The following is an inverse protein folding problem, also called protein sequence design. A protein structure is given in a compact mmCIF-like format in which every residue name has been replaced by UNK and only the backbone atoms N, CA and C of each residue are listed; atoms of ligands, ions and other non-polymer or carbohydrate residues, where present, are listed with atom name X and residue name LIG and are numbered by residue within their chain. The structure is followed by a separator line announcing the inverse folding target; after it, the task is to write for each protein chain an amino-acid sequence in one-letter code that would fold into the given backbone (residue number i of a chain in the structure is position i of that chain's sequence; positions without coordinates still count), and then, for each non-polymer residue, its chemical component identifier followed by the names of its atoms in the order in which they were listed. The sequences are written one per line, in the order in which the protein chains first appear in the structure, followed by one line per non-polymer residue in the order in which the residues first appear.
data_IF_399623524012
#
_entry.id   IF_399623524012
#
_cell.length_a   1.000
_cell.length_b   1.000
_cell.length_c   1.000
_cell.angle_alpha   90.00
_cell.angle_beta   90.00
_cell.angle_gamma   90.00
#
_symmetry.space_group_name_H-M   'P 1'
#
loop_
_entity.id
_entity.type
_entity.pdbx_description
1 polymer ?
#
# COMPACT_ATOMS: atom_id res chain seq x y z
N UNK A 1 3.17 -1.22 9.89
CA UNK A 1 3.51 -0.75 8.81
C UNK A 1 2.13 0.69 9.30
N UNK A 2 2.47 1.86 8.49
CA UNK A 2 1.67 2.91 9.08
C UNK A 2 1.30 3.42 7.52
N UNK A 3 -0.19 3.99 7.53
CA UNK A 3 -0.94 5.00 6.76
C UNK A 3 -0.12 6.08 7.04
N UNK A 4 0.24 6.69 5.39
CA UNK A 4 0.91 8.22 5.57
C UNK A 4 0.03 9.01 5.82
N UNK A 5 -1.13 8.85 5.60
CA UNK A 5 -2.38 9.90 5.83
C UNK A 5 -2.85 10.30 7.21
N UNK A 6 -2.41 8.88 8.18
CA UNK A 6 -3.12 8.67 9.53
C UNK A 6 -1.77 9.19 10.59
N UNK A 7 -0.50 9.52 9.69
CA UNK A 7 0.40 10.00 10.51
C UNK A 7 -0.04 10.89 11.35
N UNK A 8 0.65 11.61 12.28
CA UNK A 8 0.28 12.59 13.31
C UNK A 8 0.68 13.70 12.76
N UNK A 9 0.59 15.22 13.29
CA UNK A 9 0.84 16.31 12.92
C UNK A 9 2.59 16.58 12.88
N UNK A 10 2.60 16.36 14.11
CA UNK A 10 4.55 16.51 14.57
C UNK A 10 5.43 15.38 13.94
N UNK A 11 5.25 14.58 12.89
CA UNK A 11 5.62 13.25 12.15
C UNK A 11 7.34 14.39 11.49
N UNK A 12 8.03 13.84 11.97
CA UNK A 12 9.68 13.90 11.25
C UNK A 12 8.91 14.20 9.81
N UNK A 13 9.55 15.38 9.44
CA UNK A 13 9.44 16.20 7.74
C UNK A 13 8.12 16.57 8.08
N UNK A 14 7.44 16.38 8.18
CA UNK A 14 5.61 16.99 8.15
C UNK A 14 5.73 18.29 7.92
N UNK A 15 5.72 19.09 8.83
CA UNK A 15 6.21 20.70 8.87
C UNK A 15 7.64 21.21 8.29
N UNK A 16 7.88 20.69 7.53
CA UNK A 16 9.27 21.17 5.93
C UNK A 16 8.60 21.74 5.76
N UNK A 17 9.84 22.85 5.18
CA UNK A 17 8.98 23.62 3.94
C UNK A 17 9.38 23.15 2.68
N UNK A 18 10.30 21.96 2.76
CA UNK A 18 10.98 21.05 1.54
C UNK A 18 9.78 19.64 1.52
N UNK A 19 8.62 19.77 2.39
CA UNK A 19 7.76 18.55 2.38
C UNK A 19 6.90 18.72 0.90
N UNK A 20 6.67 17.97 0.41
CA UNK A 20 6.56 17.72 -1.52
C UNK A 20 4.99 18.11 -1.21
N UNK A 21 3.90 19.00 -0.48
CA UNK A 21 2.61 18.72 -0.33
C UNK A 21 1.77 18.95 -1.33
N UNK A 22 2.46 19.21 -2.95
CA UNK A 22 1.87 19.24 -4.37
C UNK A 22 2.01 17.65 -5.44
N UNK A 23 3.32 17.29 -4.37
CA UNK A 23 4.12 15.59 -4.96
C UNK A 23 2.90 14.39 -4.95
N UNK A 24 3.05 13.79 -5.45
CA UNK A 24 2.76 12.33 -5.60
C UNK A 24 2.71 11.89 -4.04
N UNK A 25 1.54 10.88 -3.64
CA UNK A 25 1.58 10.04 -2.39
C UNK A 25 3.00 9.47 -2.27
N UNK A 26 3.49 8.89 -3.27
CA UNK A 26 4.90 8.13 -3.21
C UNK A 26 6.13 9.13 -2.60
N UNK A 27 6.06 10.33 -3.14
CA UNK A 27 7.18 11.49 -3.16
C UNK A 27 6.88 11.69 -1.60
N UNK A 28 5.56 11.81 -1.13
CA UNK A 28 5.60 12.39 0.23
C UNK A 28 6.00 10.95 1.11
N UNK A 29 5.81 9.96 0.73
CA UNK A 29 6.20 8.86 1.69
C UNK A 29 7.62 8.65 1.82
N UNK A 30 8.00 8.97 0.52
CA UNK A 30 9.49 8.65 0.42
C UNK A 30 10.59 9.71 1.19
N UNK A 31 9.93 10.96 1.33
CA UNK A 31 9.89 12.58 1.81
C UNK A 31 10.57 11.78 3.24
N UNK A 32 9.14 11.61 4.06
CA UNK A 32 8.94 11.26 5.56
C UNK A 32 9.63 10.40 6.11
N UNK A 33 9.76 8.82 5.07
CA UNK A 33 10.63 8.06 5.45
C UNK A 33 12.51 8.36 5.38
N UNK A 34 12.78 9.73 4.62
CA UNK A 34 13.68 9.99 4.86
C UNK A 34 13.83 10.81 6.21
N UNK A 35 13.09 11.61 6.33
CA UNK A 35 13.20 12.32 7.39
C UNK A 35 13.11 11.52 8.84
N UNK A 36 11.83 10.34 8.82
CA UNK A 36 12.61 9.77 10.39
C UNK A 36 12.93 8.79 10.22
N UNK A 37 13.76 8.42 8.78
CA UNK A 37 15.17 7.61 9.30
C UNK A 37 16.27 8.65 9.52
N UNK A 38 16.42 9.66 9.37
CA UNK A 38 17.46 10.58 9.77
C UNK A 38 17.26 11.04 11.52
N UNK A 39 15.96 11.08 11.81
CA UNK A 39 15.31 11.51 13.54
C UNK A 39 15.71 10.81 13.86
N UNK A 40 15.60 8.98 14.17
CA UNK A 40 15.92 7.80 14.48
C UNK A 40 17.45 7.44 14.77
N UNK A 41 17.99 7.81 13.41
CA UNK A 41 19.56 7.74 13.42
C UNK A 41 20.12 6.45 13.53
N UNK A 42 19.88 5.18 13.37
CA UNK A 42 19.79 4.07 13.29
C UNK A 42 19.58 3.11 12.00
N UNK A 43 20.91 2.23 11.68
CA UNK A 43 21.12 1.68 10.64
C UNK A 43 20.43 0.75 10.22
N UNK A 44 19.93 -0.08 11.18
CA UNK A 44 18.98 -1.37 10.92
C UNK A 44 17.65 -0.51 11.15
N UNK A 45 17.09 0.51 11.41
CA UNK A 45 16.13 1.25 10.71
C UNK A 45 15.56 1.44 9.54
N UNK A 46 14.52 0.50 8.69
CA UNK A 46 14.54 0.99 7.60
C UNK A 46 12.86 1.36 7.28
N UNK A 47 12.46 2.87 7.31
CA UNK A 47 10.79 3.18 7.39
C UNK A 47 10.61 3.11 6.28
N UNK A 48 9.01 2.37 6.42
CA UNK A 48 8.14 2.09 5.10
C UNK A 48 6.78 2.70 5.71
N UNK A 49 6.19 3.81 5.20
CA UNK A 49 5.32 4.05 4.64
C UNK A 49 3.91 3.34 3.89
N UNK A 50 3.07 3.13 4.00
CA UNK A 50 2.09 2.64 2.96
C UNK A 50 1.31 4.10 2.38
N UNK A 51 1.60 4.67 1.49
CA UNK A 51 0.77 5.41 0.59
C UNK A 51 -0.37 5.73 1.06
N UNK A 52 -1.23 4.26 1.17
CA UNK A 52 -2.73 4.49 1.30
C UNK A 52 -2.79 3.16 1.92
N UNK A 53 -3.53 2.33 2.21
CA UNK A 53 -3.78 1.27 2.98
C UNK A 53 -3.46 0.07 2.54
N UNK A 54 -3.20 -1.34 3.65
CA UNK A 54 -2.71 -2.64 2.73
C UNK A 54 -3.28 -3.36 2.13
N UNK A 55 -4.87 -2.98 1.99
CA UNK A 55 -5.51 -3.42 0.23
C UNK A 55 -5.46 -2.98 -0.56
N UNK A 56 -4.53 -1.83 -0.56
CA UNK A 56 -3.70 -1.90 -1.97
C UNK A 56 -2.89 -2.63 -2.26
N UNK A 57 -2.09 -2.73 -1.78
CA UNK A 57 -0.94 -4.41 -2.40
C UNK A 57 -1.48 -5.60 -3.00
N UNK A 58 -3.01 -5.71 -2.47
CA UNK A 58 -4.18 -6.84 -2.91
C UNK A 58 -4.28 -6.83 -4.30
N UNK A 59 -4.33 -5.54 -5.21
CA UNK A 59 -4.56 -4.87 -6.05
C UNK A 59 -3.33 -5.95 -7.67
N UNK A 60 -2.26 -6.58 -6.86
CA UNK A 60 -1.31 -6.86 -7.54
C UNK A 60 -1.89 -8.36 -7.94
N UNK A 61 -2.84 -9.05 -7.65
CA UNK A 61 -3.06 -10.40 -8.04
C UNK A 61 -4.58 -10.65 -7.91
N UNK A 62 -5.81 -9.81 -8.49
CA UNK A 62 -6.92 -9.60 -8.41
C UNK A 62 -7.50 -10.95 -8.47
N UNK A 63 -6.85 -11.71 -9.27
CA UNK A 63 -7.65 -13.60 -9.87
C UNK A 63 -7.51 -14.12 -7.88
N UNK A 64 -6.66 -13.71 -7.11
CA UNK A 64 -6.35 -14.70 -5.94
C UNK A 64 -8.08 -14.22 -5.25
N UNK A 65 -8.81 -13.19 -5.24
CA UNK A 65 -10.38 -12.89 -5.19
C UNK A 65 -11.20 -13.71 -5.72
N UNK A 66 -11.28 -14.44 -6.47
CA UNK A 66 -12.41 -15.56 -7.37
C UNK A 66 -12.24 -16.45 -6.38
N UNK A 67 -11.49 -17.26 -4.99
CA UNK A 67 -11.23 -18.31 -4.56
C UNK A 67 -12.28 -17.58 -3.14
N UNK A 68 -12.89 -16.35 -3.19
CA UNK A 68 -13.66 -15.76 -1.95
C UNK A 68 -14.62 -15.55 -2.35
N UNK A 69 -15.35 -15.19 -3.42
CA UNK A 69 -16.68 -14.94 -4.31
C UNK A 69 -17.53 -16.29 -4.87
N UNK A 70 -18.62 -16.60 -4.94
CA UNK A 70 -19.33 -17.15 -5.35
C UNK A 70 -19.48 -16.48 -7.36
N UNK A 71 -20.02 -15.18 -7.56
CA UNK A 71 -19.50 -14.36 -8.63
C UNK A 71 -18.46 -13.94 -8.91
N UNK A 72 -17.37 -14.08 -9.86
CA UNK A 72 -16.09 -13.20 -10.37
C UNK A 72 -16.55 -12.09 -11.52
N UNK A 73 -18.05 -11.71 -11.58
CA UNK A 73 -17.97 -10.65 -12.00
C UNK A 73 -18.30 -9.52 -11.10
N UNK A 74 -18.03 -9.75 -10.05
CA UNK A 74 -18.32 -8.56 -8.74
C UNK A 74 -17.07 -7.91 -8.57
N UNK A 75 -15.84 -8.79 -9.04
CA UNK A 75 -14.62 -8.22 -9.33
C UNK A 75 -14.12 -6.92 -10.03
N UNK A 76 -15.20 -6.85 -11.25
CA UNK A 76 -15.18 -6.01 -12.59
C UNK A 76 -14.58 -4.80 -12.31
N UNK A 77 -15.06 -4.16 -11.06
CA UNK A 77 -15.00 -2.95 -10.67
C UNK A 77 -13.19 -2.75 -10.10
N UNK A 78 -13.09 -3.69 -9.32
CA UNK A 78 -11.69 -3.63 -9.14
C UNK A 78 -10.58 -3.78 -10.18
N UNK A 79 -10.97 -5.05 -11.16
CA UNK A 79 -9.95 -4.82 -12.59
C UNK A 79 -9.51 -3.04 -13.20
N UNK A 80 -11.45 -2.72 -13.49
CA UNK A 80 -11.33 -1.65 -14.09
C UNK A 80 -10.52 -0.19 -13.54
N UNK A 81 -10.03 -0.44 -12.40
CA UNK A 81 -9.38 0.45 -11.69
C UNK A 81 -7.78 -0.11 -11.55
N UNK A 82 -7.53 -1.48 -11.59
CA UNK A 82 -6.46 -1.57 -11.41
C UNK A 82 -5.94 -1.40 -13.01
N UNK A 83 -6.57 -1.24 -14.67
CA UNK A 83 -5.75 -0.84 -15.44
C UNK A 83 -5.79 0.16 -15.80
N UNK A 84 -5.88 1.25 -14.97
CA UNK A 84 -5.83 2.76 -14.85
C UNK A 84 -4.77 3.20 -14.16
N UNK A 85 -4.51 2.43 -12.78
CA UNK A 85 -3.50 2.77 -11.32
C UNK A 85 -2.93 1.39 -11.04
N UNK A 86 -1.79 1.94 -10.72
CA UNK A 86 -1.04 1.52 -10.33
C UNK A 86 -1.09 0.49 -8.57
N UNK A 87 -0.92 -0.72 -7.98
CA UNK A 87 -1.75 -1.13 -6.78
C UNK A 87 -1.34 0.26 -5.45
N UNK A 88 -0.25 0.45 -5.76
CA UNK A 88 0.08 1.28 -4.36
C UNK A 88 -0.50 2.98 -4.80
N UNK A 89 -0.50 3.49 -5.64
CA UNK A 89 -1.79 4.72 -6.16
C UNK A 89 -2.87 4.70 -6.01
N UNK A 90 -3.64 3.41 -5.77
CA UNK A 90 -5.33 3.27 -5.46
C UNK A 90 -5.27 3.96 -4.47
N UNK A 91 -5.95 5.42 -5.01
CA UNK A 91 -6.29 5.97 -3.34
C UNK A 91 -7.13 7.42 -4.44
N UNK A 92 -8.69 7.50 -4.84
CA UNK A 92 -9.08 8.84 -5.52
C UNK A 92 -9.56 9.80 -4.53
N UNK A 93 -9.71 9.12 -3.38
CA UNK A 93 -10.45 10.32 -1.97
C UNK A 93 -10.76 9.48 -1.03
N UNK A 94 -11.30 9.88 0.34
CA UNK A 94 -11.93 9.02 1.35
C UNK A 94 -12.66 8.40 1.35
N UNK A 95 -14.18 8.19 0.15
CA UNK A 95 -14.74 7.20 -0.49
C UNK A 95 -14.26 5.84 -1.41
N UNK A 96 -12.94 6.22 -2.30
CA UNK A 96 -12.68 5.47 -2.74
C UNK A 96 -11.19 4.74 -2.16
N UNK A 97 -10.86 4.28 -1.20
CA UNK A 97 -9.52 3.93 -0.67
C UNK A 97 -10.00 2.08 -0.97
N UNK A 98 -8.86 1.78 -0.87
CA UNK A 98 -8.39 0.64 -1.34
C UNK A 98 -9.32 -0.48 -0.72
N UNK A 99 -9.86 -0.23 0.64
CA UNK A 99 -10.52 -1.32 1.38
C UNK A 99 -12.14 -0.79 0.69
N UNK A 100 -12.32 0.13 0.65
CA UNK A 100 -13.95 0.41 0.13
C UNK A 100 -14.44 0.19 -1.19
N UNK A 101 -13.25 0.05 -2.22
CA UNK A 101 -13.58 -0.52 -3.21
C UNK A 101 -13.67 -2.24 -3.29
N UNK A 102 -13.01 -2.29 -2.30
CA UNK A 102 -12.96 -4.00 -1.73
C UNK A 102 -14.17 -4.59 -1.56
N UNK A 103 -14.43 -3.54 -0.40
CA UNK A 103 -16.15 -4.17 0.26
C UNK A 103 -17.21 -3.57 -0.75
N UNK A 104 -17.12 -2.82 -1.72
CA UNK A 104 -18.30 -2.44 -2.32
C UNK A 104 -18.24 -3.85 -3.52
N UNK A 105 -17.19 -4.01 -4.05
CA UNK A 105 -16.98 -5.39 -4.99
C UNK A 105 -17.87 -6.68 -4.16
N UNK A 106 -17.09 -7.06 -2.86
CA UNK A 106 -17.22 -8.28 -2.29
C UNK A 106 -17.90 -7.52 -0.68
N UNK A 107 -19.43 -7.79 -0.34
CA UNK A 107 -19.95 -7.29 0.67
C UNK A 107 -19.62 -7.72 1.56
N UNK A 108 -19.21 -9.07 1.61
CA UNK A 108 -18.43 -10.25 2.82
C UNK A 108 -17.34 -10.07 2.91
N UNK A 109 -16.68 -9.17 2.39
CA UNK A 109 -14.82 -8.86 2.61
C UNK A 109 -14.85 -8.40 3.99
N UNK A 110 -13.98 -9.49 4.71
CA UNK A 110 -13.51 -9.13 6.47
C UNK A 110 -11.84 -8.97 6.23
N UNK A 111 -11.77 -7.41 6.72
CA UNK A 111 -10.22 -6.86 6.55
C UNK A 111 -9.08 -7.93 7.14
N UNK A 112 -9.62 -8.46 8.48
CA UNK A 112 -8.48 -9.08 9.48
C UNK A 112 -8.31 -10.49 8.64
N UNK A 113 -9.53 -11.33 8.08
CA UNK A 113 -9.22 -12.48 7.82
C UNK A 113 -9.06 -12.35 6.53
N UNK A 114 -9.75 -11.66 5.69
CA UNK A 114 -9.74 -12.24 3.95
C UNK A 114 -8.04 -11.34 3.48
N UNK A 115 -7.52 -10.01 3.80
CA UNK A 115 -6.70 -9.34 3.54
C UNK A 115 -5.23 -10.23 3.63
N UNK A 116 -5.32 -10.84 4.86
CA UNK A 116 -3.94 -11.92 5.08
C UNK A 116 -4.11 -12.83 4.10
N UNK A 117 -5.02 -13.61 3.83
CA UNK A 117 -4.90 -15.01 3.12
C UNK A 117 -4.89 -14.86 1.99
N UNK A 118 -5.94 -13.60 1.50
CA UNK A 118 -5.82 -13.00 0.19
C UNK A 118 -3.75 -13.14 -0.44
N UNK A 119 -3.33 -11.98 0.11
CA UNK A 119 -2.11 -11.69 -0.12
C UNK A 119 -1.19 -12.86 0.26
N UNK A 120 -1.42 -13.92 0.99
CA UNK A 120 -0.49 -14.89 0.96
C UNK A 120 -0.86 -15.81 -0.12
N UNK A 121 -2.56 -16.10 -1.05
CA UNK A 121 -2.56 -16.53 -2.32
C UNK A 121 -2.24 -15.44 -3.73
N UNK A 122 -1.53 -14.33 -3.50
CA UNK A 122 -1.18 -13.83 -4.17
C UNK A 122 0.17 -13.73 -4.79
N UNK A 123 0.97 -14.07 -3.40
CA UNK A 123 2.29 -14.35 -3.09
C UNK A 123 3.03 -13.09 -2.81
N UNK A 124 4.42 -13.02 -2.49
CA UNK A 124 5.38 -12.16 -2.56
C UNK A 124 6.00 -11.97 -3.44
N UNK A 125 6.03 -12.16 -4.47
CA UNK A 125 7.00 -11.90 -5.94
C UNK A 125 5.81 -11.28 -6.39
N UNK A 126 4.66 -11.30 -6.61
CA UNK A 126 3.43 -10.61 -7.77
C UNK A 126 3.25 -9.65 -7.08
N UNK A 127 3.29 -9.31 -5.59
CA UNK A 127 3.12 -8.16 -4.34
C UNK A 127 4.53 -7.58 -5.03
N UNK A 128 5.52 -7.79 -5.15
CA UNK A 128 6.59 -6.96 -5.31
C UNK A 128 7.16 -6.74 -6.74
N UNK A 129 6.27 -7.12 -7.86
CA UNK A 129 6.30 -7.23 -9.52
C UNK A 129 5.11 -6.09 -9.36
N UNK A 130 4.39 -5.60 -8.90
CA UNK A 130 3.70 -4.47 -9.18
C UNK A 130 3.67 -3.15 -8.34
N UNK A 131 4.20 -4.00 -7.52
CA UNK A 131 4.53 -2.35 -5.63
C UNK A 131 6.01 -1.92 -5.74
N UNK A 132 6.84 -1.38 -6.77
CA UNK A 132 7.81 -0.68 -6.67
C UNK A 132 8.62 -0.32 -5.17
N UNK A 133 7.57 0.49 -4.19
CA UNK A 133 8.34 1.15 -3.21
C UNK A 133 8.15 0.29 -2.31
N UNK A 134 7.29 -0.65 -1.77
CA UNK A 134 6.86 -1.65 -0.99
C UNK A 134 8.18 -2.67 -1.12
N UNK A 135 8.58 -3.30 -2.85
CA UNK A 135 9.40 -3.89 -3.01
C UNK A 135 11.17 -3.33 -2.89
N UNK A 136 11.11 -2.06 -2.98
CA UNK A 136 12.35 -1.12 -3.08
C UNK A 136 12.76 -1.58 -1.65
N UNK A 137 11.79 -1.11 -0.40
CA UNK A 137 12.12 -1.42 1.07
C UNK A 137 12.23 -2.77 1.51
N UNK A 138 11.30 -3.91 0.67
CA UNK A 138 11.84 -5.62 1.33
C UNK A 138 13.47 -5.56 0.90
N UNK A 139 13.82 -5.30 -0.40
CA UNK A 139 15.33 -4.90 -0.94
C UNK A 139 16.09 -4.76 0.19
N UNK A 140 16.26 -3.58 0.58
CA UNK A 140 16.49 -2.93 1.91
C UNK A 140 17.12 -3.63 3.02
N UNK A 141 15.60 -4.54 3.38
CA UNK A 141 16.20 -5.19 4.74
C UNK A 141 16.65 -6.92 4.49
N UNK A 142 16.64 -7.08 3.04
CA UNK A 142 17.12 -8.27 2.46
C UNK A 142 18.94 -8.34 2.64
N UNK A 143 19.28 -6.64 2.05
CA UNK A 143 20.33 -6.45 1.90
C UNK A 143 21.15 -6.52 3.55
N UNK A 144 20.40 -6.37 4.34
CA UNK A 144 21.06 -6.38 6.09
C UNK A 144 21.33 -7.69 6.22
N UNK A 145 20.42 -9.07 5.95
CA UNK A 145 20.96 -10.32 6.22
C UNK A 145 21.88 -10.81 5.16
N UNK A 146 22.66 -10.02 4.83
CA UNK A 146 24.03 -10.40 3.68
C UNK A 146 25.40 -9.46 4.62
#
# INVERSE_FOLDING_TARGET
MFDLYALPTDFPGRNSADYPRQGSGHDKAVFLEQALAQDIDRRQFIPHLLVHEFEALLFAGLQAFETWTDDDSVLEPLRQVHKNTEPEDINDGPNTAPSKRILAAMADYQKPLHGPLIACDIGLDAIRASCPHFSGWLGKIEALAL
#
